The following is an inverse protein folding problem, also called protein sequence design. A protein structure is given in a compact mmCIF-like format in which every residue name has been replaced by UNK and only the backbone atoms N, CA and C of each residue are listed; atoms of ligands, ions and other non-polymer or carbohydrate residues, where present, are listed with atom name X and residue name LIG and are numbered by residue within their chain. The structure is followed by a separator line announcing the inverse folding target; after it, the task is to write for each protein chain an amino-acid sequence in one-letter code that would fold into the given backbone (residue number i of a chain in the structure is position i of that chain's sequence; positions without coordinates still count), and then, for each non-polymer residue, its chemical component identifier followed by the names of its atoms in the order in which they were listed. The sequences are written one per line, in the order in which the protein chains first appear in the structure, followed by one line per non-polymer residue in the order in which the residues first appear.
data_IF_025789235294
#
_entry.id   IF_025789235294
#
_cell.length_a   1.000
_cell.length_b   1.000
_cell.length_c   1.000
_cell.angle_alpha   90.00
_cell.angle_beta   90.00
_cell.angle_gamma   90.00
#
_symmetry.space_group_name_H-M   'P 1'
#
loop_
_entity.id
_entity.type
_entity.pdbx_description
1 polymer ?
#
# COMPACT_ATOMS: atom_id res chain seq x y z
N UNK A 1 0.13 7.35 -18.31
CA UNK A 1 1.44 6.79 -17.57
C UNK A 1 0.63 5.06 -16.71
N UNK A 2 1.19 4.69 -16.52
CA UNK A 2 0.92 2.74 -15.85
C UNK A 2 0.08 2.59 -14.97
N UNK A 3 0.43 3.26 -14.12
CA UNK A 3 -0.35 3.12 -12.43
C UNK A 3 -0.63 4.17 -11.77
N UNK A 4 -0.57 5.80 -12.38
CA UNK A 4 -0.55 6.86 -11.70
C UNK A 4 -1.67 7.46 -11.52
N UNK A 5 -2.93 6.72 -12.58
CA UNK A 5 -4.07 7.30 -11.98
C UNK A 5 -5.10 5.96 -11.83
N UNK A 6 -6.52 6.02 -11.50
CA UNK A 6 -7.03 4.97 -11.69
C UNK A 6 -7.53 4.26 -13.19
N UNK A 7 -7.36 4.91 -14.21
CA UNK A 7 -8.01 4.63 -15.57
C UNK A 7 -6.84 4.55 -15.80
N UNK A 8 -5.59 4.86 -15.79
CA UNK A 8 -4.25 4.27 -16.28
C UNK A 8 -4.32 2.75 -15.87
N UNK A 9 -3.88 2.74 -14.35
CA UNK A 9 -4.13 1.48 -13.78
C UNK A 9 -5.06 0.18 -14.36
N UNK A 10 -6.44 0.49 -14.71
CA UNK A 10 -7.13 -0.32 -15.41
C UNK A 10 -7.04 -0.35 -16.83
N UNK A 11 -6.43 0.65 -17.40
CA UNK A 11 -6.01 0.31 -19.18
C UNK A 11 -4.69 -0.75 -19.19
N UNK A 12 -3.86 -0.35 -17.74
CA UNK A 12 -2.38 -1.43 -17.69
C UNK A 12 -2.69 -2.56 -17.62
N UNK A 13 -3.85 -2.91 -16.46
CA UNK A 13 -4.78 -4.19 -16.22
C UNK A 13 -5.15 -4.95 -17.43
N UNK A 14 -5.59 -4.37 -18.28
CA UNK A 14 -6.66 -4.63 -19.89
C UNK A 14 -5.07 -4.85 -20.52
N UNK A 15 -4.26 -4.35 -20.75
CA UNK A 15 -3.13 -4.70 -21.50
C UNK A 15 -1.85 -6.01 -21.02
N UNK A 16 -2.07 -6.29 -19.73
CA UNK A 16 -1.44 -7.53 -19.27
C UNK A 16 -0.24 -7.21 -19.28
N UNK A 17 0.36 -5.70 -18.65
CA UNK A 17 1.24 -4.95 -18.07
C UNK A 17 1.87 -6.21 -16.89
N UNK A 18 3.36 -6.08 -17.51
CA UNK A 18 4.15 -7.24 -16.32
C UNK A 18 4.63 -6.49 -14.94
N UNK A 19 4.37 -5.16 -15.08
CA UNK A 19 4.18 -4.07 -13.77
C UNK A 19 3.31 -4.62 -13.18
N UNK A 20 2.11 -5.05 -13.39
CA UNK A 20 0.82 -5.54 -12.65
C UNK A 20 1.52 -6.43 -12.00
N UNK A 21 1.53 -5.96 -10.33
CA UNK A 21 1.62 -7.24 -9.37
C UNK A 21 0.50 -8.09 -9.30
N UNK A 22 0.27 -9.48 -8.65
CA UNK A 22 -1.02 -9.85 -8.12
C UNK A 22 -1.06 -9.18 -6.92
N UNK A 23 -0.39 -8.37 -5.77
CA UNK A 23 -0.85 -7.64 -5.31
C UNK A 23 -1.96 -6.82 -5.18
N UNK A 24 -1.03 -6.29 -6.28
CA UNK A 24 -2.11 -4.78 -6.68
C UNK A 24 -3.63 -5.62 -7.54
N UNK A 25 -3.64 -6.47 -8.23
CA UNK A 25 -4.83 -7.08 -8.56
C UNK A 25 -5.85 -7.48 -7.63
N UNK A 26 -5.12 -8.03 -6.39
CA UNK A 26 -5.89 -7.92 -5.33
C UNK A 26 -6.33 -7.36 -4.22
N UNK A 27 -5.55 -5.63 -4.37
CA UNK A 27 -6.27 -4.10 -4.04
C UNK A 27 -7.00 -4.20 -5.00
N UNK A 28 -7.17 -4.28 -6.08
CA UNK A 28 -8.51 -3.44 -7.11
C UNK A 28 -9.60 -4.33 -6.92
N UNK A 29 -9.36 -5.69 -6.97
CA UNK A 29 -10.97 -6.65 -6.49
C UNK A 29 -11.34 -6.37 -4.84
N UNK A 30 -10.53 -6.06 -3.73
CA UNK A 30 -11.03 -5.67 -2.78
C UNK A 30 -11.73 -4.17 -2.80
N UNK A 31 -11.05 -3.34 -3.38
CA UNK A 31 -11.98 -1.84 -3.27
C UNK A 31 -12.84 -1.76 -4.16
N UNK A 32 -12.78 -2.79 -5.43
CA UNK A 32 -14.04 -2.90 -6.41
C UNK A 32 -15.29 -3.18 -5.80
N UNK A 33 -15.28 -4.57 -4.84
CA UNK A 33 -16.11 -4.98 -3.65
C UNK A 33 -16.35 -4.84 -2.23
N UNK A 34 -15.77 -3.66 -2.13
CA UNK A 34 -15.92 -2.73 -1.15
C UNK A 34 -15.59 -3.34 0.40
N UNK A 35 -14.39 -4.22 0.22
CA UNK A 35 -13.54 -4.90 1.01
C UNK A 35 -12.47 -4.30 1.81
N UNK A 36 -12.38 -3.98 3.04
CA UNK A 36 -11.04 -3.34 3.58
C UNK A 36 -9.83 -4.72 3.14
N UNK A 37 -8.81 -3.81 2.71
CA UNK A 37 -7.50 -4.38 2.14
C UNK A 37 -6.37 -4.19 3.22
N UNK A 38 -5.97 -5.13 3.60
CA UNK A 38 -4.71 -4.82 4.28
C UNK A 38 -3.66 -5.24 3.74
N UNK A 39 -1.99 -4.96 3.68
CA UNK A 39 -0.93 -4.85 2.97
C UNK A 39 0.08 -5.32 4.20
N UNK A 40 0.25 -6.71 4.43
CA UNK A 40 1.09 -7.05 5.42
C UNK A 40 2.66 -7.12 5.42
N UNK A 41 2.68 -6.88 3.98
CA UNK A 41 4.31 -7.39 3.33
C UNK A 41 4.89 -6.00 2.72
N UNK A 42 6.12 -6.04 2.57
CA UNK A 42 6.78 -4.78 2.72
C UNK A 42 6.59 -4.32 1.01
N UNK A 43 6.23 -5.17 0.16
CA UNK A 43 5.93 -4.42 -1.33
C UNK A 43 5.21 -3.79 -1.74
N UNK A 44 5.47 -2.37 -2.40
CA UNK A 44 4.58 -1.26 -2.67
C UNK A 44 3.13 -1.74 -3.57
N UNK A 45 2.55 -2.15 -2.71
CA UNK A 45 0.87 -2.82 -3.60
C UNK A 45 -0.13 -1.44 -3.60
N UNK A 46 0.55 -0.20 -3.08
CA UNK A 46 -0.39 0.81 -3.11
C UNK A 46 -0.01 2.17 -4.05
N UNK A 47 -0.10 1.84 -5.32
CA UNK A 47 0.66 2.45 -6.01
C UNK A 47 -0.63 3.64 -6.52
N UNK A 48 -0.12 5.09 -6.88
CA UNK A 48 -1.01 5.69 -6.48
C UNK A 48 -2.48 5.60 -7.46
N UNK A 49 -2.53 5.19 -9.05
CA UNK A 49 -3.84 4.52 -9.14
C UNK A 49 -4.32 3.28 -8.10
N UNK A 50 -4.03 3.07 -7.73
CA UNK A 50 -5.15 2.18 -6.67
C UNK A 50 -5.17 2.81 -5.35
N UNK A 51 -4.83 3.81 -4.35
CA UNK A 51 -5.31 4.82 -3.19
C UNK A 51 -6.18 5.91 -4.21
N UNK A 52 -6.37 6.53 -5.39
CA UNK A 52 -7.41 6.97 -6.54
C UNK A 52 -8.52 5.72 -6.47
N UNK A 53 -8.45 4.51 -6.77
CA UNK A 53 -9.50 3.99 -6.84
C UNK A 53 -10.53 4.06 -5.39
N UNK A 54 -9.18 3.70 -4.10
CA UNK A 54 -10.02 3.56 -2.80
C UNK A 54 -10.60 4.69 -2.78
N UNK A 55 -10.21 5.82 -2.68
CA UNK A 55 -10.68 6.93 -2.36
C UNK A 55 -11.93 7.42 -3.25
N UNK A 56 -11.79 7.06 -4.64
CA UNK A 56 -13.07 6.81 -5.51
C UNK A 56 -14.33 5.67 -4.77
N UNK A 57 -14.22 4.70 -4.77
CA UNK A 57 -14.83 3.88 -3.83
C UNK A 57 -15.05 3.95 -2.29
N UNK A 58 -14.64 4.63 -1.52
CA UNK A 58 -14.61 5.26 -0.18
C UNK A 58 -14.11 3.90 0.25
N UNK A 59 -13.39 3.17 0.06
CA UNK A 59 -13.15 1.57 0.41
C UNK A 59 -11.31 1.89 1.46
N UNK A 60 -11.65 1.29 2.25
CA UNK A 60 -10.27 1.23 3.40
C UNK A 60 -9.46 0.46 3.12
N UNK A 61 -8.07 1.13 2.74
CA UNK A 61 -6.82 0.32 2.05
C UNK A 61 -5.42 0.69 3.31
N UNK A 62 -4.99 -0.29 4.12
CA UNK A 62 -3.76 -0.17 5.63
C UNK A 62 -2.68 -0.98 4.79
N UNK A 63 -1.65 -0.50 5.59
CA UNK A 63 -0.09 -1.52 5.39
C UNK A 63 1.35 0.10 5.22
N UNK A 64 2.36 -0.43 4.73
CA UNK A 64 2.42 -1.60 4.23
C UNK A 64 3.65 -2.51 5.24
N UNK A 65 3.66 -3.38 5.55
CA UNK A 65 5.11 -4.57 6.07
C UNK A 65 4.58 -4.33 7.99
N UNK A 66 4.35 -5.51 8.38
CA UNK A 66 3.52 -5.61 9.51
C UNK A 66 4.61 -5.12 10.89
N UNK A 67 4.18 -4.48 11.61
CA UNK A 67 5.28 -3.71 12.60
C UNK A 67 5.67 -4.65 13.89
N UNK A 68 5.51 -5.99 14.17
CA UNK A 68 5.39 -7.20 15.13
C UNK A 68 7.04 -6.97 15.73
N UNK A 69 8.67 -7.07 15.63
CA UNK A 69 9.55 -7.51 16.54
C UNK A 69 10.26 -6.08 16.48
N UNK A 70 11.47 -7.11 15.96
CA UNK A 70 12.64 -5.97 15.63
C UNK A 70 12.37 -4.66 15.47
N UNK A 71 11.79 -4.03 14.44
CA UNK A 71 11.37 -2.66 13.82
C UNK A 71 10.78 -1.88 15.18
N UNK A 72 9.78 -2.49 15.63
CA UNK A 72 8.81 -1.83 16.96
C UNK A 72 9.94 -1.88 17.68
N UNK A 73 11.13 -2.01 18.33
CA UNK A 73 12.04 -2.13 19.20
C UNK A 73 12.84 -0.78 18.79
N UNK A 74 13.06 -1.02 17.83
CA UNK A 74 14.07 -0.36 16.86
C UNK A 74 13.63 1.48 17.29
N UNK A 75 12.12 1.41 16.80
CA UNK A 75 11.29 2.99 17.09
C UNK A 75 11.39 3.67 18.21
N UNK A 76 10.81 3.11 18.81
CA UNK A 76 10.73 3.04 20.61
C UNK A 76 11.86 3.36 21.26
N UNK A 77 13.36 3.01 20.99
CA UNK A 77 14.49 3.27 21.44
C UNK A 77 15.13 4.29 20.81
N UNK A 78 14.87 4.37 19.18
CA UNK A 78 15.39 5.75 18.58
C UNK A 78 14.55 6.65 18.98
N UNK A 79 13.52 6.68 19.20
CA UNK A 79 12.85 8.09 19.33
C UNK A 79 12.79 8.09 21.02
N UNK A 80 13.15 7.46 22.33
CA UNK A 80 13.45 7.46 23.24
C UNK A 80 14.39 8.23 23.28
N UNK A 81 16.01 8.28 22.57
CA UNK A 81 16.88 8.72 22.41
C UNK A 81 17.36 9.99 22.49
N UNK A 82 16.51 10.22 20.73
CA UNK A 82 16.57 11.53 20.45
C UNK A 82 16.00 12.40 21.11
N UNK A 83 14.22 11.88 21.75
CA UNK A 83 13.95 12.71 23.01
C UNK A 83 14.43 12.89 23.96
N UNK A 84 15.63 12.31 24.34
CA UNK A 84 16.78 12.42 25.58
C UNK A 84 17.88 13.40 25.55
N UNK A 85 17.79 13.89 23.94
CA UNK A 85 19.19 14.89 23.27
C UNK A 85 20.30 13.88 23.17
N UNK A 86 20.39 12.56 23.03
CA UNK A 86 21.20 11.50 22.89
C UNK A 86 21.41 11.25 21.69
N UNK A 87 22.33 12.07 20.81
CA UNK A 87 22.33 11.61 19.18
C UNK A 87 23.65 10.57 18.87
#
# INVERSE_FOLDING_TARGET
GLNDTTENLFAAVDRNESEISPSTLFGIACVLENVPFINGSPQNTFVPGLIDLAIKNNSLIGGDDFKSGQTKMKSVLVDFLVGAGIK
#
